data_IF_681696441047
#
_entry.id   IF_681696441047
#
_cell.length_a   1.000
_cell.length_b   1.000
_cell.length_c   1.000
_cell.angle_alpha   90.00
_cell.angle_beta   90.00
_cell.angle_gamma   90.00
#
_symmetry.space_group_name_H-M   'P 1'
#
loop_
_entity.id
_entity.type
_entity.pdbx_description
1 polymer ?
#
# COMPACT_ATOMS: atom_id res chain seq x y z
N UNK A 1 -14.83 3.02 -21.63
CA UNK A 1 -15.54 3.55 -20.46
C UNK A 1 -14.21 3.66 -19.54
N UNK A 2 -13.28 4.61 -19.09
CA UNK A 2 -12.09 4.52 -17.85
C UNK A 2 -12.78 4.49 -16.86
N UNK A 3 -12.90 3.50 -15.89
CA UNK A 3 -13.42 3.11 -14.54
C UNK A 3 -12.41 3.99 -13.55
N UNK A 4 -13.15 4.73 -13.58
CA UNK A 4 -12.82 5.99 -12.06
C UNK A 4 -12.43 4.56 -10.29
N UNK A 5 -11.47 4.76 -9.77
CA UNK A 5 -11.58 4.51 -8.63
C UNK A 5 -12.80 4.54 -7.69
N UNK A 6 -13.63 3.46 -6.96
CA UNK A 6 -14.68 3.77 -6.32
C UNK A 6 -14.15 4.54 -4.86
N UNK A 7 -15.50 4.82 -5.23
CA UNK A 7 -15.83 6.12 -4.07
C UNK A 7 -15.94 5.65 -2.50
N UNK A 8 -15.13 5.19 -1.77
CA UNK A 8 -14.66 4.16 -0.65
C UNK A 8 -15.08 5.29 0.45
N UNK A 9 -15.90 5.39 1.53
CA UNK A 9 -15.44 6.08 2.55
C UNK A 9 -14.40 4.86 3.59
N UNK A 10 -14.04 5.78 4.72
CA UNK A 10 -12.88 5.44 5.38
C UNK A 10 -13.39 3.78 6.13
N UNK A 11 -14.67 3.39 6.72
CA UNK A 11 -15.48 2.78 7.23
C UNK A 11 -15.07 1.37 6.21
N UNK A 12 -15.44 1.08 5.05
CA UNK A 12 -15.26 0.59 3.89
C UNK A 12 -13.88 0.19 3.60
N UNK A 13 -12.98 1.42 3.47
CA UNK A 13 -11.81 1.02 3.37
C UNK A 13 -10.97 0.06 4.25
N UNK A 14 -11.30 0.40 5.59
CA UNK A 14 -10.66 -0.11 6.20
C UNK A 14 -11.06 -1.78 6.49
N UNK A 15 -12.50 -2.03 6.07
CA UNK A 15 -13.00 -3.13 5.93
C UNK A 15 -12.17 -4.26 4.89
N UNK A 16 -12.21 -3.25 3.99
CA UNK A 16 -11.21 -4.40 2.94
C UNK A 16 -9.61 -4.61 3.67
N UNK A 17 -9.36 -4.00 4.02
CA UNK A 17 -7.81 -3.71 4.78
C UNK A 17 -7.88 -5.16 5.52
N UNK A 18 -8.84 -4.99 6.53
CA UNK A 18 -8.97 -5.88 7.74
C UNK A 18 -9.73 -6.98 7.71
N UNK A 19 -10.87 -7.35 6.43
CA UNK A 19 -11.51 -8.71 5.91
C UNK A 19 -10.71 -9.63 5.90
N UNK A 20 -10.64 -9.51 4.80
CA UNK A 20 -10.13 -11.77 4.42
C UNK A 20 -8.46 -12.24 4.93
N UNK A 21 -7.65 -11.38 5.67
CA UNK A 21 -6.55 -11.22 5.61
C UNK A 21 -5.93 -10.67 6.43
N UNK A 22 -6.81 -10.32 7.94
CA UNK A 22 -6.27 -9.36 9.17
C UNK A 22 -4.85 -10.32 9.58
N UNK A 23 -5.72 -11.48 10.15
CA UNK A 23 -4.52 -12.08 11.09
C UNK A 23 -3.14 -12.28 10.37
N UNK A 24 -2.89 -12.03 8.99
CA UNK A 24 -1.54 -12.24 7.83
C UNK A 24 -0.73 -10.82 7.84
N UNK A 25 -1.46 -9.92 8.44
CA UNK A 25 -0.84 -8.38 7.94
C UNK A 25 -1.09 -7.98 9.37
N UNK A 26 -1.98 -8.25 10.69
CA UNK A 26 -1.53 -7.72 11.78
C UNK A 26 -0.36 -7.03 12.42
N UNK A 27 0.79 -7.59 12.32
CA UNK A 27 2.14 -6.96 12.67
C UNK A 27 2.39 -6.06 11.78
N UNK A 28 2.24 -5.62 10.28
CA UNK A 28 2.59 -4.68 9.69
C UNK A 28 1.02 -3.44 9.44
N UNK A 29 -0.48 -3.56 9.46
CA UNK A 29 -0.97 -3.09 9.28
C UNK A 29 -1.51 -2.41 10.56
N UNK A 30 -0.73 -1.55 11.60
CA UNK A 30 -0.66 -1.04 12.76
C UNK A 30 -2.00 0.12 12.37
N UNK A 31 -2.71 1.03 13.26
CA UNK A 31 -3.36 2.04 13.29
C UNK A 31 -3.08 2.70 12.03
N UNK A 32 -1.50 3.40 12.42
CA UNK A 32 -1.06 4.32 12.22
C UNK A 32 -0.67 3.86 10.29
N UNK A 33 -0.36 2.70 10.22
CA UNK A 33 -0.19 2.28 8.83
C UNK A 33 -1.76 2.44 8.02
N UNK A 34 -2.57 2.26 8.44
CA UNK A 34 -4.11 2.38 7.87
C UNK A 34 -4.23 3.44 7.56
N UNK A 35 -4.11 4.29 8.78
CA UNK A 35 -4.71 6.06 8.40
C UNK A 35 -3.86 6.39 7.40
N UNK A 36 -1.93 6.02 7.00
CA UNK A 36 -1.20 6.37 6.11
C UNK A 36 -1.93 5.92 4.70
N UNK A 37 -2.34 4.80 4.62
CA UNK A 37 -2.80 3.87 3.12
C UNK A 37 -4.15 4.66 3.07
N UNK A 38 -5.00 4.87 3.70
CA UNK A 38 -6.38 6.00 3.80
C UNK A 38 -6.12 7.32 3.24
N UNK A 39 -5.14 7.84 3.61
CA UNK A 39 -4.34 9.35 2.70
C UNK A 39 -4.27 9.32 1.89
N UNK A 40 -3.17 7.72 1.32
CA UNK A 40 -2.78 7.77 0.00
C UNK A 40 -3.85 7.28 -0.67
N UNK A 41 -5.02 6.55 -0.50
CA UNK A 41 -6.30 6.34 -1.50
C UNK A 41 -6.79 7.31 -1.57
N UNK A 42 -6.82 8.62 -0.53
CA UNK A 42 -8.10 9.32 -1.16
C UNK A 42 -7.21 10.57 -2.04
N UNK A 43 -5.98 10.91 -1.85
CA UNK A 43 -4.54 11.37 -2.80
C UNK A 43 -4.93 10.43 -4.02
N UNK A 44 -4.51 9.47 -4.29
CA UNK A 44 -4.58 8.11 -5.15
C UNK A 44 -6.10 8.59 -6.30
N UNK A 45 -7.08 8.79 -5.58
CA UNK A 45 -8.41 8.91 -6.33
C UNK A 45 -8.56 10.29 -7.16
N UNK A 46 -8.21 11.22 -6.11
CA UNK A 46 -7.76 12.51 -7.04
C UNK A 46 -6.91 12.78 -7.93
N UNK A 47 -5.93 12.40 -8.08
CA UNK A 47 -4.77 12.65 -9.08
C UNK A 47 -5.60 11.49 -9.95
N UNK A 48 -5.82 10.23 -10.03
CA UNK A 48 -6.18 9.29 -11.09
C UNK A 48 -7.28 9.93 -11.81
N UNK A 49 -7.83 10.58 -11.48
CA UNK A 49 -8.42 11.75 -12.35
C UNK A 49 -7.57 12.06 -13.75
N UNK A 50 -6.96 12.78 -13.51
CA UNK A 50 -5.88 13.76 -14.45
C UNK A 50 -4.96 12.69 -14.66
N UNK A 51 -4.60 12.17 -14.15
CA UNK A 51 -2.98 11.51 -15.22
C UNK A 51 -3.04 10.18 -14.70
N UNK A 52 -4.33 9.22 -14.47
CA UNK A 52 -4.35 7.52 -14.83
C UNK A 52 -3.55 6.63 -14.45
N UNK A 53 -3.18 7.33 -12.98
CA UNK A 53 -2.04 6.32 -12.10
C UNK A 53 -2.28 5.02 -12.22
N UNK A 54 -3.37 4.52 -11.73
CA UNK A 54 -3.75 3.30 -11.63
C UNK A 54 -5.26 3.13 -13.51
N UNK A 55 -4.55 2.14 -13.83
CA UNK A 55 -5.43 1.54 -15.05
C UNK A 55 -6.75 0.89 -14.82
N UNK A 56 -7.62 0.67 -15.96
CA UNK A 56 -9.37 0.68 -15.70
C UNK A 56 -9.11 -0.51 -15.38
N UNK A 57 -8.29 -1.18 -15.37
CA UNK A 57 -8.66 -2.84 -15.15
C UNK A 57 -8.27 -3.07 -14.02
N UNK A 58 -7.92 -2.76 -12.90
CA UNK A 58 -7.78 -2.80 -11.44
C UNK A 58 -7.97 -1.66 -10.63
N UNK A 59 -9.25 -0.89 -11.07
CA UNK A 59 -9.72 0.71 -10.07
C UNK A 59 -10.48 -0.49 -9.45
N UNK A 60 -11.43 -1.32 -9.63
CA UNK A 60 -12.55 -2.06 -9.00
C UNK A 60 -11.93 -2.45 -7.46
N UNK A 61 -11.18 -3.22 -8.05
CA UNK A 61 -9.90 -3.76 -6.86
C UNK A 61 -8.74 -3.27 -6.57
N UNK A 62 -8.76 -2.21 -6.74
CA UNK A 62 -7.87 -1.33 -5.73
C UNK A 62 -7.16 -1.69 -4.65
N UNK A 63 -7.45 -2.02 -3.66
CA UNK A 63 -6.96 -2.89 -2.10
C UNK A 63 -6.39 -3.72 -2.65
N UNK A 64 -6.98 -5.04 -3.66
CA UNK A 64 -6.45 -6.49 -3.69
C UNK A 64 -5.09 -6.22 -4.42
N UNK A 65 -5.51 -5.29 -5.61
CA UNK A 65 -4.71 -5.19 -6.68
C UNK A 65 -3.31 -4.93 -6.38
N UNK A 66 -3.13 -3.80 -5.32
CA UNK A 66 -1.95 -2.79 -5.41
C UNK A 66 -1.52 -2.49 -3.99
N UNK A 67 -2.35 -2.55 -2.97
CA UNK A 67 -2.13 -2.36 -1.68
C UNK A 67 -1.98 -3.72 -1.25
N UNK A 68 -2.89 -4.72 -1.38
CA UNK A 68 -2.52 -6.01 -0.50
C UNK A 68 -1.31 -6.62 -1.45
N UNK A 69 -1.57 -6.44 -2.74
CA UNK A 69 -0.09 -6.91 -3.21
C UNK A 69 1.08 -6.35 -2.79
N UNK A 70 1.04 -5.62 -2.44
CA UNK A 70 2.60 -4.17 -1.82
C UNK A 70 2.62 -5.09 -0.42
N UNK A 71 1.67 -5.27 0.56
CA UNK A 71 2.12 -5.47 1.68
C UNK A 71 2.46 -7.49 1.57
N UNK A 72 2.13 -7.81 0.66
CA UNK A 72 2.90 -9.31 0.44
C UNK A 72 4.47 -9.30 0.58
N UNK A 73 4.89 -8.36 0.20
CA UNK A 73 6.50 -8.34 0.12
C UNK A 73 6.90 -7.80 1.48
N UNK A 74 5.96 -7.37 2.50
CA UNK A 74 6.69 -6.79 3.85
C UNK A 74 7.33 -7.61 4.57
N UNK A 75 6.99 -8.96 4.78
CA UNK A 75 7.44 -10.00 5.52
C UNK A 75 8.98 -10.18 5.19
N UNK A 76 9.25 -10.41 4.47
CA UNK A 76 10.17 -10.58 3.40
C UNK A 76 11.10 -9.74 3.66
N UNK A 77 11.01 -8.38 3.16
CA UNK A 77 11.72 -7.06 3.13
C UNK A 77 12.08 -7.14 4.43
N UNK A 78 11.50 -7.01 5.46
CA UNK A 78 11.49 -7.06 7.21
C UNK A 78 12.47 -8.32 7.95
N UNK A 79 12.76 -8.99 7.33
CA UNK A 79 13.61 -9.68 7.85
C UNK A 79 14.89 -9.90 7.02
N UNK A 80 15.10 -9.48 5.25
CA UNK A 80 16.54 -8.59 4.88
C UNK A 80 16.95 -7.62 5.20
N UNK A 81 16.31 -7.23 5.80
CA UNK A 81 16.57 -5.34 6.58
C UNK A 81 17.35 -6.03 7.54
N UNK A 82 17.07 -6.74 8.38
CA UNK A 82 17.64 -7.19 9.78
C UNK A 82 18.93 -7.92 9.30
N UNK A 83 18.95 -8.90 8.87
CA UNK A 83 19.83 -9.64 7.89
C UNK A 83 21.00 -8.92 7.63
N UNK A 84 20.79 -8.08 7.14
CA UNK A 84 21.97 -7.09 6.50
C UNK A 84 23.02 -6.64 7.53
N UNK A 85 24.26 -7.12 7.38
CA UNK A 85 25.35 -6.52 8.35
C UNK A 85 25.71 -5.28 7.87
N UNK A 86 25.30 -3.87 8.70
CA UNK A 86 25.73 -3.00 8.13
C UNK A 86 26.12 -1.92 9.47
N UNK A 87 26.92 -0.73 9.18
CA UNK A 87 26.72 0.27 10.20
C UNK A 87 25.87 0.85 10.13
N UNK A 88 25.07 1.07 9.06
CA UNK A 88 24.44 2.21 8.71
C UNK A 88 22.92 1.55 8.08
N UNK A 89 21.75 2.36 8.91
CA UNK A 89 20.45 1.72 8.82
C UNK A 89 20.21 1.14 7.55
N UNK A 90 19.98 -0.06 6.74
CA UNK A 90 19.20 -0.41 5.27
C UNK A 90 18.56 0.28 4.42
N UNK A 91 18.69 0.46 3.34
CA UNK A 91 17.96 1.49 2.84
C UNK A 91 17.16 0.75 1.66
N UNK A 92 16.26 1.02 1.16
CA UNK A 92 15.11 0.56 0.07
C UNK A 92 15.17 1.46 -1.01
N UNK A 93 14.95 1.23 -2.48
CA UNK A 93 14.95 1.89 -3.64
C UNK A 93 13.69 0.83 -4.23
N UNK A 94 12.56 1.84 -4.42
CA UNK A 94 11.68 1.44 -5.44
C UNK A 94 11.69 2.10 -6.83
N UNK A 95 12.30 1.54 -7.80
CA UNK A 95 12.28 1.97 -9.18
C UNK A 95 10.99 1.79 -9.89
N UNK A 96 10.55 3.02 -10.29
CA UNK A 96 9.34 3.24 -11.19
C UNK A 96 8.06 3.29 -10.34
N UNK A 97 7.81 3.57 -9.12
CA UNK A 97 6.60 3.73 -8.25
C UNK A 97 5.69 4.38 -8.68
N UNK A 98 5.67 5.32 -9.12
CA UNK A 98 4.50 5.65 -10.15
C UNK A 98 3.72 6.18 -9.16
N UNK A 99 2.36 5.53 -8.73
CA UNK A 99 1.53 5.44 -7.81
C UNK A 99 1.70 5.37 -6.28
N UNK A 100 3.03 4.97 -6.21
CA UNK A 100 3.56 5.06 -5.17
C UNK A 100 3.79 2.90 -4.66
N UNK A 101 3.60 2.93 -5.38
CA UNK A 101 3.27 0.70 -5.07
C UNK A 101 4.91 0.21 -5.80
N UNK A 102 5.17 -0.81 -4.56
CA UNK A 102 5.03 -1.09 -3.66
C UNK A 102 5.89 -0.36 -2.54
N UNK A 103 6.57 0.63 -2.77
CA UNK A 103 7.41 1.64 -1.99
C UNK A 103 6.30 2.21 -0.85
N UNK A 104 4.99 2.66 -0.89
CA UNK A 104 4.86 3.86 -0.23
C UNK A 104 4.03 3.16 0.61
N UNK A 105 3.55 2.19 0.34
CA UNK A 105 2.82 0.71 0.90
C UNK A 105 4.06 -0.04 1.85
N UNK A 106 5.01 -0.21 1.24
CA UNK A 106 5.95 -0.71 2.16
C UNK A 106 6.31 0.14 3.21
N UNK A 107 6.70 1.64 2.92
CA UNK A 107 7.04 2.54 3.92
C UNK A 107 6.02 3.25 5.27
N UNK A 108 4.95 2.52 4.73
CA UNK A 108 3.79 3.01 5.36
C UNK A 108 3.92 1.63 7.02
N UNK A 109 3.93 0.54 6.24
CA UNK A 109 4.29 -0.77 7.49
C UNK A 109 5.41 -0.93 7.56
N UNK A 110 6.37 -0.83 7.10
CA UNK A 110 7.85 -0.88 8.10
C UNK A 110 8.71 0.91 8.05
N UNK A 111 7.97 1.78 8.97
CA UNK A 111 8.17 3.07 9.17
C UNK A 111 9.91 2.92 9.60
N UNK A 112 10.66 3.55 9.04
CA UNK A 112 12.12 3.63 9.58
C UNK A 112 12.48 4.30 10.88
#
# INVERSE_FOLDING_TARGET
MTRQLPDLDEQDFYRQALGDSADAWTPWLTPRCLEALWRHYQELRRWNRLVSLVGPGTAEEVWHRHYAESLAAVPWLAELLVAVPSESPPTVLDLGSGAGFPGFVVAAALPG
#
